data_IF_186584758179
#
_entry.id   IF_186584758179
#
_cell.length_a   1.000
_cell.length_b   1.000
_cell.length_c   1.000
_cell.angle_alpha   90.00
_cell.angle_beta   90.00
_cell.angle_gamma   90.00
#
_symmetry.space_group_name_H-M   'P 1'
#
loop_
_entity.id
_entity.type
_entity.pdbx_description
1 polymer ?
#
# COMPACT_ATOMS: atom_id res chain seq x y z
N UNK A 1 17.26 2.07 3.33
CA UNK A 1 17.17 2.88 4.19
C UNK A 1 15.61 2.37 5.01
N UNK A 2 15.56 3.10 6.03
CA UNK A 2 14.23 3.00 6.72
C UNK A 2 13.98 4.47 6.66
N UNK A 3 12.40 4.73 6.36
CA UNK A 3 11.93 6.01 6.58
C UNK A 3 10.60 5.55 7.68
N UNK A 4 10.45 6.97 8.64
CA UNK A 4 9.62 7.20 9.17
C UNK A 4 8.07 7.34 8.69
N UNK A 5 7.02 6.40 8.90
CA UNK A 5 5.76 6.66 7.86
C UNK A 5 5.39 8.06 8.26
N UNK A 6 4.33 8.16 7.30
CA UNK A 6 3.53 9.35 6.93
C UNK A 6 3.22 10.37 8.15
N UNK A 7 3.38 11.69 8.50
CA UNK A 7 3.79 12.61 9.84
C UNK A 7 2.41 12.70 9.96
N UNK A 8 1.18 12.97 8.97
CA UNK A 8 0.11 13.13 8.83
C UNK A 8 -1.05 12.32 9.37
N UNK A 9 -0.54 11.02 9.86
CA UNK A 9 -1.30 9.60 10.26
C UNK A 9 -2.25 10.29 11.44
N UNK A 10 -2.96 10.08 12.01
CA UNK A 10 -3.85 9.89 13.45
C UNK A 10 -2.67 9.44 14.11
N UNK A 11 -2.56 7.75 13.84
CA UNK A 11 -2.30 6.61 15.06
C UNK A 11 -0.75 7.09 15.14
N UNK A 12 -0.46 7.04 16.42
CA UNK A 12 0.98 7.24 16.68
C UNK A 12 1.88 6.39 16.15
N UNK A 13 1.37 5.01 16.44
CA UNK A 13 2.03 4.07 15.79
C UNK A 13 2.61 3.56 14.52
N UNK A 14 1.31 4.11 13.89
CA UNK A 14 1.32 3.79 12.55
C UNK A 14 2.11 5.32 11.69
N UNK A 15 2.66 6.03 12.43
CA UNK A 15 3.81 7.88 12.03
C UNK A 15 4.69 6.87 12.41
N UNK A 16 5.68 6.00 13.69
CA UNK A 16 6.32 5.79 13.97
C UNK A 16 6.55 4.69 13.25
N UNK A 17 6.07 3.82 12.74
CA UNK A 17 6.65 2.37 12.03
C UNK A 17 7.74 2.97 11.15
N UNK A 18 8.95 2.52 11.08
CA UNK A 18 10.15 2.63 10.00
C UNK A 18 9.25 1.39 8.86
N UNK A 19 9.51 2.00 7.54
CA UNK A 19 9.08 1.26 6.39
C UNK A 19 10.44 1.16 5.66
N UNK A 20 10.79 0.41 4.45
CA UNK A 20 11.65 0.06 3.76
C UNK A 20 11.65 0.21 2.32
N UNK A 21 10.28 0.18 2.11
CA UNK A 21 9.77 0.29 0.53
C UNK A 21 8.08 0.92 0.74
N UNK A 22 7.79 1.06 -0.65
CA UNK A 22 6.67 1.54 -0.49
C UNK A 22 5.58 0.55 -0.76
N UNK A 23 5.37 -0.44 -0.44
CA UNK A 23 4.35 -1.22 -0.12
C UNK A 23 4.78 -1.90 1.37
N UNK A 24 5.29 -1.65 2.05
CA UNK A 24 5.21 -1.46 3.10
C UNK A 24 4.84 -0.06 4.15
N UNK A 25 4.87 1.10 2.93
CA UNK A 25 4.21 2.12 3.25
C UNK A 25 2.72 2.12 3.13
N UNK A 26 2.27 1.70 1.65
CA UNK A 26 1.09 1.39 1.76
C UNK A 26 0.38 0.15 2.83
N UNK A 27 0.73 -0.45 3.06
CA UNK A 27 0.43 -1.46 4.37
C UNK A 27 -0.24 -0.35 6.00
N UNK A 28 0.98 0.34 5.83
CA UNK A 28 0.86 1.38 7.36
C UNK A 28 -0.05 1.73 6.70
N UNK A 29 -0.65 2.83 5.91
CA UNK A 29 -1.49 3.13 4.89
C UNK A 29 -2.90 2.79 5.33
N UNK A 30 -2.61 2.02 4.67
CA UNK A 30 -3.76 0.77 4.68
C UNK A 30 -4.79 0.40 6.48
N UNK A 31 -4.01 0.00 6.85
CA UNK A 31 -4.05 -0.55 8.56
C UNK A 31 -4.43 0.74 8.99
N UNK A 32 -4.05 2.40 8.94
CA UNK A 32 -4.07 3.32 9.88
C UNK A 32 -5.81 3.72 9.38
N UNK A 33 -6.27 3.52 7.84
CA UNK A 33 -7.39 4.13 7.33
C UNK A 33 -8.33 2.90 7.40
N UNK A 34 -8.12 1.68 8.10
CA UNK A 34 -9.52 0.40 8.00
C UNK A 34 -10.43 1.06 9.07
N UNK A 35 -11.56 1.80 9.08
CA UNK A 35 -12.59 2.58 9.44
C UNK A 35 -13.22 1.09 10.65
N UNK A 36 -13.29 -0.13 9.91
CA UNK A 36 -13.99 -1.50 10.73
C UNK A 36 -12.75 -1.76 11.81
N UNK A 37 -11.93 -1.37 12.34
CA UNK A 37 -11.15 -1.25 13.09
C UNK A 37 -10.68 -0.40 14.03
N UNK A 38 -10.81 -0.48 15.63
CA UNK A 38 -10.43 0.00 16.60
C UNK A 38 -9.13 -0.12 16.66
N UNK A 39 -8.65 1.22 17.71
CA UNK A 39 -7.18 1.66 17.28
C UNK A 39 -6.62 0.56 18.13
N UNK A 40 -6.82 -0.03 19.28
CA UNK A 40 -6.09 -1.22 19.50
C UNK A 40 -6.00 -2.33 18.48
N UNK A 41 -6.83 -3.08 17.68
CA UNK A 41 -6.58 -3.83 16.69
C UNK A 41 -5.33 -3.06 15.36
N UNK A 42 -5.24 -1.73 14.88
CA UNK A 42 -4.76 -1.41 14.53
C UNK A 42 -3.19 -1.67 15.06
N UNK A 43 -3.04 -0.64 16.07
CA UNK A 43 -1.80 -0.84 16.44
C UNK A 43 -1.32 -2.50 16.63
N UNK A 44 -1.77 -3.46 16.95
CA UNK A 44 -1.52 -4.87 17.20
C UNK A 44 -0.97 -5.42 15.67
N UNK A 45 -1.51 -5.02 14.51
CA UNK A 45 -1.16 -4.95 12.72
C UNK A 45 0.10 -4.44 12.96
N UNK A 46 -0.41 -3.09 13.35
CA UNK A 46 0.82 -2.12 12.72
C UNK A 46 2.48 -2.83 13.57
N UNK A 47 2.24 -3.79 15.11
CA UNK A 47 3.60 -3.91 16.06
C UNK A 47 3.80 -5.35 14.69
N UNK A 48 3.60 -6.04 14.30
CA UNK A 48 3.54 -6.97 13.28
C UNK A 48 4.42 -7.06 12.27
N UNK A 49 5.66 -7.29 12.13
CA UNK A 49 6.88 -7.38 11.72
C UNK A 49 6.51 -7.96 10.01
N UNK A 50 5.23 -8.73 9.81
CA UNK A 50 4.94 -9.34 8.53
C UNK A 50 3.77 -9.28 8.23
N UNK A 51 3.11 -8.23 8.65
CA UNK A 51 1.56 -7.78 8.33
C UNK A 51 1.50 -7.54 6.43
N UNK A 52 0.42 -8.25 6.22
CA UNK A 52 0.39 -8.38 4.89
C UNK A 52 -1.09 -7.48 4.23
N UNK A 53 -1.52 -6.46 5.13
CA UNK A 53 -2.98 -5.97 5.08
C UNK A 53 -2.65 -4.85 4.21
N UNK A 54 -3.65 -4.74 3.13
CA UNK A 54 -3.00 -3.97 1.94
C UNK A 54 -4.80 -3.68 1.24
N UNK A 55 -5.43 -3.17 1.53
CA UNK A 55 -6.48 -2.08 0.92
C UNK A 55 -6.27 -2.14 -0.76
N UNK A 56 -6.79 -2.21 -1.71
CA UNK A 56 -6.92 -1.95 -3.11
C UNK A 56 -6.29 -0.96 -3.54
N UNK A 57 -6.92 0.44 -3.07
CA UNK A 57 -6.86 1.77 -3.18
C UNK A 57 -5.55 1.97 -2.84
N UNK A 58 -4.85 2.07 -1.54
CA UNK A 58 -3.27 2.15 -0.99
C UNK A 58 -1.93 1.03 -1.77
N UNK A 59 -2.53 0.06 -2.33
CA UNK A 59 -1.91 -0.96 -3.25
C UNK A 59 -1.68 0.15 -4.63
N UNK A 60 -2.83 0.61 -5.06
CA UNK A 60 -2.87 0.86 -6.28
C UNK A 60 -2.06 2.52 -6.54
N UNK A 61 -1.62 3.49 -4.90
CA UNK A 61 -1.34 4.37 -5.24
C UNK A 61 0.44 4.33 -5.00
N UNK A 62 0.66 3.42 -4.35
CA UNK A 62 1.71 2.48 -4.11
C UNK A 62 2.47 2.47 -5.53
N UNK A 63 1.93 1.48 -6.38
CA UNK A 63 2.56 1.45 -7.75
C UNK A 63 2.73 2.67 -8.30
N UNK A 64 1.53 3.34 -8.65
CA UNK A 64 1.11 4.75 -8.95
C UNK A 64 2.87 5.40 -8.74
N UNK A 65 3.24 5.43 -7.62
CA UNK A 65 4.18 6.47 -6.99
C UNK A 65 5.36 5.93 -7.04
N UNK A 66 5.41 4.06 -7.47
CA UNK A 66 7.20 3.53 -7.75
C UNK A 66 7.08 3.73 -9.37
N UNK A 67 5.70 3.69 -10.29
CA UNK A 67 6.41 3.87 -11.40
C UNK A 67 6.68 5.13 -12.24
N UNK A 68 6.45 6.08 -11.54
CA UNK A 68 7.48 7.64 -11.44
C UNK A 68 8.28 7.50 -11.46
N UNK A 69 8.74 6.14 -10.63
CA UNK A 69 10.32 6.49 -9.73
C UNK A 69 10.96 5.17 -11.46
N UNK A 70 10.53 4.23 -11.56
CA UNK A 70 10.79 3.43 -12.37
C UNK A 70 10.39 3.48 -13.75
N UNK A 71 11.52 3.13 -14.40
CA UNK A 71 11.20 3.58 -15.91
C UNK A 71 10.60 2.03 -16.58
N UNK A 72 11.01 1.13 -16.02
CA UNK A 72 10.35 0.17 -16.65
C UNK A 72 9.30 -0.37 -16.16
N UNK A 73 8.64 -0.20 -15.17
CA UNK A 73 7.70 -0.06 -14.65
C UNK A 73 6.54 0.65 -15.49
N UNK A 74 6.93 1.86 -15.50
CA UNK A 74 5.98 3.48 -16.57
C UNK A 74 5.91 3.05 -17.66
N UNK A 75 6.71 2.34 -18.54
CA UNK A 75 6.73 1.60 -20.05
C UNK A 75 5.82 0.55 -19.80
N UNK A 76 5.80 -0.22 -19.13
CA UNK A 76 5.36 -1.29 -18.66
C UNK A 76 3.77 -1.19 -19.15
N UNK A 77 3.03 -0.07 -17.65
CA UNK A 77 1.96 0.69 -17.57
C UNK A 77 1.19 1.30 -18.85
N UNK A 78 2.19 1.69 -19.76
CA UNK A 78 2.05 2.31 -20.75
C UNK A 78 1.58 1.75 -22.19
N UNK A 79 2.64 0.70 -22.29
CA UNK A 79 2.14 -0.32 -23.08
C UNK A 79 0.73 -1.31 -22.55
N UNK A 80 0.89 -1.60 -21.45
CA UNK A 80 -0.69 -2.18 -20.80
C UNK A 80 -2.03 -1.62 -21.01
N UNK A 81 -1.91 0.24 -20.95
CA UNK A 81 -3.13 0.75 -21.27
C UNK A 81 -3.77 0.60 -22.83
N UNK A 82 -2.90 0.52 -23.93
CA UNK A 82 -3.12 0.25 -25.06
C UNK A 82 -3.64 -1.08 -25.42
N UNK A 83 -3.55 -2.46 -24.18
CA UNK A 83 -4.04 -3.59 -24.54
C UNK A 83 -5.15 -3.77 -23.56
N UNK A 84 -6.28 -4.43 -23.95
CA UNK A 84 -7.47 -4.83 -23.65
C UNK A 84 -6.96 -6.34 -22.69
N UNK A 85 -6.63 -6.30 -21.76
CA UNK A 85 -6.67 -7.89 -20.96
C UNK A 85 -8.49 -8.71 -20.91
N UNK A 86 -8.15 -9.47 -21.59
CA UNK A 86 -9.19 -10.65 -21.67
C UNK A 86 -9.10 -10.96 -20.04
N UNK A 87 -9.78 -10.92 -18.86
CA UNK A 87 -9.85 -11.19 -17.95
C UNK A 87 -11.05 -12.51 -18.15
N UNK A 88 -10.78 -13.52 -17.75
CA UNK A 88 -11.70 -15.26 -17.04
C UNK A 88 -12.74 -14.24 -16.61
N UNK A 89 -14.32 -14.50 -16.68
CA UNK A 89 -15.24 -14.59 -16.11
C UNK A 89 -14.92 -15.08 -14.03
N UNK A 90 -14.99 -13.89 -14.00
CA UNK A 90 -14.81 -14.62 -12.20
C UNK A 90 -16.28 -14.99 -11.48
N UNK A 91 -17.44 -15.38 -12.02
CA UNK A 91 -18.33 -16.00 -11.51
C UNK A 91 -18.91 -16.41 -12.99
N UNK A 92 -19.56 -17.74 -12.74
CA UNK A 92 -20.08 -18.37 -13.96
C UNK A 92 -21.84 -17.73 -13.99
#
# INVERSE_FOLDING_TARGET
MAHVALPSLRNLVARSKRVGDMFQLANVASINEQECWGDERKEQELWMKNSAYLTAYRLALAIEAHALRCSALAQADEQAQVINFEHPALFP
#
